data_IF_967584601332
#
_entry.id   IF_967584601332
#
_cell.length_a   1.000
_cell.length_b   1.000
_cell.length_c   1.000
_cell.angle_alpha   90.00
_cell.angle_beta   90.00
_cell.angle_gamma   90.00
#
_symmetry.space_group_name_H-M   'P 1'
#
loop_
_entity.id
_entity.type
_entity.pdbx_description
1 polymer ?
#
# COMPACT_ATOMS: atom_id res chain seq x y z
N UNK A 1 13.76 -1.24 46.54
CA UNK A 1 14.69 -1.75 45.42
C UNK A 1 13.46 -1.05 44.35
N UNK A 2 14.40 -0.33 43.30
CA UNK A 2 13.64 0.20 42.01
C UNK A 2 14.05 -0.48 40.96
N UNK A 3 13.31 -1.55 40.76
CA UNK A 3 13.05 -2.40 39.37
C UNK A 3 12.62 -0.94 38.72
N UNK A 4 13.75 -1.28 37.59
CA UNK A 4 13.81 -0.45 36.27
C UNK A 4 13.05 -1.39 35.20
N UNK A 5 12.11 -0.75 34.47
CA UNK A 5 11.02 -1.10 33.51
C UNK A 5 12.17 -1.22 32.30
N UNK A 6 12.30 -2.40 31.90
CA UNK A 6 12.48 -2.33 30.35
C UNK A 6 11.96 -2.25 30.13
N UNK A 7 11.91 -0.82 29.14
CA UNK A 7 10.73 -0.82 28.03
C UNK A 7 11.51 -1.13 27.12
N UNK A 8 11.03 -2.22 26.44
CA UNK A 8 10.68 -2.67 24.84
C UNK A 8 10.81 -1.73 24.00
N UNK A 9 12.05 -1.02 23.34
CA UNK A 9 11.54 -0.23 21.96
C UNK A 9 10.88 -0.88 21.19
N UNK A 10 10.05 -0.36 21.07
CA UNK A 10 8.46 -0.31 19.78
C UNK A 10 9.19 -0.60 18.90
N UNK A 11 9.17 -2.22 18.39
CA UNK A 11 9.73 -2.30 17.01
C UNK A 11 8.86 -1.04 16.25
N UNK A 12 9.46 -0.78 15.01
CA UNK A 12 9.15 0.58 14.46
C UNK A 12 8.30 0.73 14.43
N UNK A 13 7.75 1.85 14.67
CA UNK A 13 6.38 2.45 14.21
C UNK A 13 5.82 2.70 12.62
N UNK A 14 6.91 1.92 11.61
CA UNK A 14 7.39 2.13 9.94
C UNK A 14 5.95 2.06 9.24
N UNK A 15 5.46 2.31 8.02
CA UNK A 15 4.16 2.13 7.98
C UNK A 15 5.01 1.81 5.96
N UNK A 16 5.25 0.09 5.67
CA UNK A 16 5.43 0.38 4.38
C UNK A 16 4.48 0.41 3.39
N UNK A 17 4.62 1.69 2.36
CA UNK A 17 3.28 1.70 1.59
C UNK A 17 3.85 1.19 0.20
N UNK A 18 3.07 0.05 -0.11
CA UNK A 18 3.85 -0.89 -1.28
C UNK A 18 2.46 -0.70 -2.57
N UNK A 19 3.39 -0.46 -3.54
CA UNK A 19 2.30 -0.73 -4.77
C UNK A 19 2.61 -1.29 -5.95
N UNK A 20 1.38 -1.91 -6.66
CA UNK A 20 1.73 -2.68 -7.97
C UNK A 20 0.83 -2.36 -8.61
N UNK A 21 0.95 -2.26 -9.94
CA UNK A 21 0.12 -2.64 -10.94
C UNK A 21 -0.52 -4.07 -11.75
N UNK A 22 -1.90 -3.85 -11.85
CA UNK A 22 -2.28 -5.45 -12.06
C UNK A 22 -2.97 -5.57 -13.71
N UNK A 23 -2.75 -6.80 -14.38
CA UNK A 23 -3.39 -7.05 -15.39
C UNK A 23 -3.03 -6.22 -16.47
N UNK A 24 -1.79 -6.14 -16.55
CA UNK A 24 -1.19 -5.13 -17.75
C UNK A 24 -0.03 -6.45 -18.39
N UNK A 25 -0.45 -6.56 -19.95
CA UNK A 25 0.30 -7.96 -20.11
C UNK A 25 1.91 -7.29 -20.90
N UNK A 26 3.18 -7.92 -20.37
CA UNK A 26 4.36 -7.84 -20.01
C UNK A 26 4.63 -7.39 -21.51
N UNK A 27 4.11 -7.81 -22.56
CA UNK A 27 4.50 -7.12 -24.53
C UNK A 27 4.31 -6.41 -24.93
N UNK A 28 3.41 -5.29 -23.79
CA UNK A 28 2.98 -3.51 -24.52
C UNK A 28 3.72 -2.86 -23.55
N UNK A 29 4.65 -2.18 -23.99
CA UNK A 29 5.70 -1.55 -22.81
C UNK A 29 4.99 0.03 -22.92
N UNK A 30 4.26 0.42 -24.13
CA UNK A 30 3.55 1.86 -23.56
C UNK A 30 2.39 1.76 -22.66
N UNK A 31 1.81 0.62 -22.66
CA UNK A 31 0.42 0.19 -21.67
C UNK A 31 1.63 -0.19 -20.04
N UNK A 32 2.50 -0.79 -19.75
CA UNK A 32 3.16 -1.20 -18.41
C UNK A 32 3.38 0.64 -17.84
N UNK A 33 4.24 1.27 -18.53
CA UNK A 33 5.00 2.52 -18.55
C UNK A 33 3.45 3.19 -17.89
N UNK A 34 2.39 3.47 -18.81
CA UNK A 34 1.22 3.90 -18.29
C UNK A 34 0.73 3.70 -16.90
N UNK A 35 0.91 2.69 -16.29
CA UNK A 35 0.28 1.97 -15.54
C UNK A 35 1.10 2.09 -14.46
N UNK A 36 2.45 2.00 -14.50
CA UNK A 36 3.81 2.76 -13.58
C UNK A 36 3.57 3.66 -13.35
N UNK A 37 3.21 4.81 -14.54
CA UNK A 37 3.21 5.96 -13.85
C UNK A 37 2.14 6.13 -13.01
N UNK A 38 0.77 5.91 -12.98
CA UNK A 38 -0.55 5.68 -12.36
C UNK A 38 -0.49 5.52 -10.88
N UNK A 39 0.17 3.80 -11.24
CA UNK A 39 0.37 3.49 -9.60
C UNK A 39 1.52 4.09 -8.81
N UNK A 40 2.81 4.62 -9.16
CA UNK A 40 3.82 5.13 -8.93
C UNK A 40 2.92 6.58 -7.91
N UNK A 41 2.17 7.46 -9.26
CA UNK A 41 1.44 8.65 -8.47
C UNK A 41 0.55 8.35 -7.61
N UNK A 42 -0.23 7.40 -7.44
CA UNK A 42 -1.77 6.81 -6.33
C UNK A 42 -0.29 6.42 -5.13
N UNK A 43 0.51 5.57 -5.00
CA UNK A 43 1.03 5.60 -3.95
C UNK A 43 2.07 6.39 -3.24
N UNK A 44 2.81 7.55 -3.87
CA UNK A 44 3.95 8.05 -3.74
C UNK A 44 2.88 9.46 -2.91
N UNK A 45 1.73 9.54 -3.37
CA UNK A 45 1.11 10.84 -2.83
C UNK A 45 0.35 10.27 -1.44
N UNK A 46 -0.29 8.79 -1.24
CA UNK A 46 -0.95 7.71 -0.47
C UNK A 46 0.27 7.92 1.25
N UNK A 47 1.61 7.92 0.34
CA UNK A 47 2.91 7.72 1.59
C UNK A 47 3.19 9.15 2.10
N UNK A 48 3.06 10.11 1.39
CA UNK A 48 3.27 11.83 1.66
C UNK A 48 2.07 11.46 2.32
N UNK A 49 0.65 11.81 2.19
CA UNK A 49 -0.20 12.32 3.35
C UNK A 49 -0.32 11.44 4.25
N UNK A 50 0.29 10.66 4.25
CA UNK A 50 0.59 9.68 5.46
C UNK A 50 1.73 10.17 6.49
N UNK A 51 2.69 10.84 5.85
CA UNK A 51 4.21 11.46 6.64
C UNK A 51 4.12 12.79 6.83
N UNK A 52 2.91 13.20 6.51
CA UNK A 52 2.05 14.50 6.12
C UNK A 52 1.21 14.57 7.79
N UNK A 53 1.06 13.75 8.31
CA UNK A 53 0.43 13.33 9.91
C UNK A 53 1.33 12.61 10.92
N UNK A 54 2.59 12.55 10.70
CA UNK A 54 3.50 12.48 11.16
C UNK A 54 4.03 10.69 11.46
N UNK A 55 3.18 9.89 10.41
CA UNK A 55 4.09 8.88 9.94
C UNK A 55 5.32 8.50 9.45
N UNK A 56 6.11 7.41 9.86
CA UNK A 56 7.51 6.71 9.28
C UNK A 56 6.65 6.10 8.07
N UNK A 57 7.26 6.29 6.81
CA UNK A 57 6.34 5.70 6.00
C UNK A 57 7.87 5.62 4.76
N UNK A 58 7.91 4.62 4.41
CA UNK A 58 8.52 3.79 3.44
C UNK A 58 7.71 3.78 1.82
N UNK A 59 7.95 4.48 0.89
CA UNK A 59 7.10 4.45 -0.39
C UNK A 59 8.16 2.84 -1.21
N UNK A 60 7.43 2.34 -1.68
CA UNK A 60 7.96 0.81 -2.30
C UNK A 60 6.64 0.42 -3.98
N UNK A 61 7.59 0.50 -4.78
CA UNK A 61 6.36 0.57 -5.86
C UNK A 61 6.84 -1.24 -6.64
N UNK A 62 6.64 -1.96 -7.25
CA UNK A 62 7.04 -2.71 -8.26
C UNK A 62 6.66 -2.41 -9.74
N UNK A 63 6.94 -3.22 -10.57
CA UNK A 63 6.18 -2.77 -11.85
C UNK A 63 5.30 -3.20 -11.98
N UNK A 64 4.58 -2.89 -12.95
CA UNK A 64 2.93 -3.42 -13.33
C UNK A 64 3.23 -4.83 -13.95
N UNK A 65 4.03 -4.98 -14.94
CA UNK A 65 4.74 -6.22 -15.65
C UNK A 65 5.47 -7.42 -15.19
N UNK A 66 5.71 -7.13 -13.39
CA UNK A 66 5.96 -8.14 -12.77
C UNK A 66 5.15 -9.33 -12.26
N UNK A 67 5.60 -10.69 -12.38
CA UNK A 67 4.39 -11.92 -12.26
C UNK A 67 4.94 -12.74 -11.09
N UNK A 68 6.09 -12.62 -10.85
CA UNK A 68 6.38 -13.47 -9.77
C UNK A 68 6.19 -12.99 -8.69
N UNK A 69 5.09 -13.39 -8.12
CA UNK A 69 4.19 -13.04 -6.79
C UNK A 69 5.45 -13.01 -5.67
N UNK A 70 5.69 -14.94 -5.62
CA UNK A 70 7.09 -15.00 -4.21
C UNK A 70 7.41 -14.21 -4.14
N UNK A 71 8.92 -13.55 -4.88
CA UNK A 71 9.61 -12.97 -5.37
C UNK A 71 9.18 -11.46 -4.94
N UNK A 72 7.93 -10.65 -5.34
CA UNK A 72 7.58 -9.67 -4.73
C UNK A 72 7.37 -9.66 -3.58
N UNK A 73 6.62 -10.55 -2.64
CA UNK A 73 6.45 -10.92 -1.54
C UNK A 73 7.89 -10.59 -0.61
N UNK A 74 8.82 -11.47 -1.23
CA UNK A 74 9.89 -11.67 -0.27
C UNK A 74 10.62 -10.52 -0.43
N UNK A 75 10.24 -9.37 -1.69
CA UNK A 75 11.09 -8.24 -1.45
C UNK A 75 10.50 -6.99 -0.56
N UNK A 76 8.86 -7.29 -0.50
CA UNK A 76 8.22 -6.03 -0.03
C UNK A 76 8.95 -6.94 1.83
N UNK A 77 8.61 -8.19 1.60
CA UNK A 77 9.00 -8.21 3.54
C UNK A 77 10.13 -7.98 4.15
N UNK A 78 11.48 -8.28 3.25
CA UNK A 78 12.74 -7.83 3.21
C UNK A 78 12.99 -6.46 3.37
N UNK A 79 12.31 -5.47 2.41
CA UNK A 79 12.03 -4.17 2.70
C UNK A 79 11.54 -3.41 3.84
N UNK A 80 10.12 -4.24 4.55
CA UNK A 80 9.81 -4.01 5.47
C UNK A 80 10.58 -4.23 6.98
N UNK A 81 11.22 -5.40 6.87
CA UNK A 81 12.12 -6.07 8.02
C UNK A 81 13.42 -4.80 7.83
N UNK A 82 13.87 -4.73 6.76
CA UNK A 82 15.32 -3.39 7.06
C UNK A 82 14.62 -1.95 7.93
N UNK A 83 13.50 -1.53 7.43
CA UNK A 83 13.21 -0.55 7.96
C UNK A 83 12.12 -0.40 9.30
N UNK A 84 12.31 -1.38 9.60
CA UNK A 84 11.68 -1.95 10.97
C UNK A 84 10.26 -1.31 10.94
N UNK A 85 9.01 -1.92 9.54
CA UNK A 85 8.15 -1.32 9.72
C UNK A 85 6.96 -2.58 10.49
N UNK A 86 6.21 -1.98 11.31
CA UNK A 86 4.76 -2.50 11.52
C UNK A 86 3.31 -3.07 10.76
N UNK A 87 3.40 -2.17 10.04
CA UNK A 87 2.34 -2.53 8.99
C UNK A 87 2.93 -2.09 7.04
N UNK A 88 1.88 -2.83 6.53
CA UNK A 88 2.03 -2.40 5.16
C UNK A 88 0.74 -1.92 4.67
N UNK A 89 0.99 -0.67 3.82
CA UNK A 89 -0.35 -0.58 3.11
C UNK A 89 0.00 -0.78 1.75
N UNK A 90 -1.09 -1.47 0.89
CA UNK A 90 -1.09 -1.64 -0.12
C UNK A 90 -1.94 -1.22 -1.11
N UNK A 91 -1.51 -0.33 -2.28
CA UNK A 91 -2.02 0.70 -3.04
C UNK A 91 -2.00 0.10 -4.31
N UNK A 92 -3.26 -0.12 -4.69
CA UNK A 92 -3.75 -0.57 -6.24
C UNK A 92 -4.70 0.42 -6.60
N UNK A 93 -4.09 0.64 -8.29
CA UNK A 93 -5.29 1.48 -9.31
C UNK A 93 -4.83 0.49 -10.57
N UNK A 94 -5.94 -0.44 -10.83
CA UNK A 94 -5.74 -1.27 -11.84
C UNK A 94 -7.59 -1.10 -12.43
N UNK A 95 -7.92 -1.54 -13.69
CA UNK A 95 -8.39 -1.48 -14.55
C UNK A 95 -8.84 -3.24 -14.69
N UNK A 96 -10.12 -3.55 -14.18
CA UNK A 96 -10.71 -4.70 -14.55
C UNK A 96 -12.04 -4.51 -15.62
N UNK A 97 -11.42 -4.95 -16.76
CA UNK A 97 -11.74 -4.79 -18.40
C UNK A 97 -13.03 -6.02 -18.17
N UNK A 98 -13.18 -7.14 -16.96
CA UNK A 98 -14.54 -8.30 -16.60
C UNK A 98 -15.32 -7.88 -16.16
N UNK A 99 -14.99 -6.62 -15.18
CA UNK A 99 -16.19 -6.21 -14.72
C UNK A 99 -16.70 -4.42 -15.36
N UNK A 100 -16.07 -4.52 -16.22
CA UNK A 100 -16.04 -3.12 -16.37
C UNK A 100 -15.65 -2.04 -15.75
N UNK A 101 -14.94 -1.90 -14.68
CA UNK A 101 -14.76 -1.11 -13.39
C UNK A 101 -13.03 -0.11 -13.49
N UNK A 102 -12.75 0.85 -13.21
CA UNK A 102 -11.16 1.13 -12.84
C UNK A 102 -11.70 0.63 -10.77
N UNK A 103 -10.84 0.18 -10.60
CA UNK A 103 -10.81 -0.05 -9.09
C UNK A 103 -9.60 1.11 -8.41
N UNK A 104 -9.88 1.17 -7.46
CA UNK A 104 -8.55 1.91 -6.50
C UNK A 104 -9.27 1.63 -5.49
N UNK A 105 -7.70 0.82 -4.25
CA UNK A 105 -7.54 0.65 -3.22
C UNK A 105 -6.33 0.82 -2.57
N UNK A 106 -6.99 0.69 -1.47
CA UNK A 106 -5.87 0.32 -0.26
C UNK A 106 -6.42 -0.28 0.62
N UNK A 107 -5.53 -1.51 0.99
CA UNK A 107 -5.68 -2.57 2.25
C UNK A 107 -4.29 -2.06 3.25
N UNK A 108 -4.84 -2.05 4.67
CA UNK A 108 -3.55 -2.31 5.54
C UNK A 108 -3.51 -3.36 6.48
N UNK A 109 -2.60 -4.40 6.17
CA UNK A 109 -1.92 -5.26 6.73
C UNK A 109 -1.01 -5.19 8.01
N UNK A 110 -1.26 -5.77 9.01
CA UNK A 110 -0.68 -5.66 10.24
C UNK A 110 0.77 -6.74 9.80
N UNK A 111 2.06 -6.53 10.23
CA UNK A 111 2.98 -7.64 10.14
C UNK A 111 3.39 -7.78 11.79
N UNK A 112 3.33 -9.29 11.77
CA UNK A 112 4.04 -9.76 13.02
C UNK A 112 4.56 -10.88 12.34
N UNK A 113 6.08 -11.35 13.74
CA UNK A 113 6.65 -12.42 13.38
C UNK A 113 5.99 -13.41 13.86
N UNK A 114 6.24 -14.89 12.86
CA UNK A 114 6.01 -15.96 13.94
C UNK A 114 6.50 -16.76 14.87
N UNK A 115 6.00 -17.91 14.77
CA UNK A 115 7.15 -18.69 16.10
C UNK A 115 8.15 -19.15 15.72
N UNK A 116 8.91 -19.34 14.59
CA UNK A 116 10.18 -19.08 13.84
C UNK A 116 10.82 -17.54 14.02
N UNK A 117 10.21 -16.60 14.44
CA UNK A 117 10.75 -15.36 14.22
C UNK A 117 10.73 -15.01 12.91
N UNK A 118 10.03 -15.50 12.12
CA UNK A 118 9.99 -14.56 10.43
C UNK A 118 8.85 -13.50 10.14
N UNK A 119 9.41 -12.75 9.93
CA UNK A 119 8.35 -11.08 9.51
C UNK A 119 6.96 -12.18 8.47
N UNK A 120 6.04 -11.47 9.25
CA UNK A 120 4.75 -12.57 8.13
C UNK A 120 3.73 -11.71 7.89
N UNK A 121 2.78 -11.00 6.87
CA UNK A 121 1.61 -10.21 6.76
C UNK A 121 0.24 -11.48 7.10
N UNK A 122 -0.13 -10.12 7.95
CA UNK A 122 -1.35 -10.77 8.65
C UNK A 122 -2.17 -10.15 7.79
N UNK A 123 -3.88 -10.75 7.92
CA UNK A 123 -5.00 -10.71 7.47
C UNK A 123 -4.76 -9.32 7.56
N UNK A 124 -5.88 -8.03 6.15
CA UNK A 124 -5.89 -7.37 5.83
C UNK A 124 -7.02 -6.71 7.37
N UNK A 125 -6.33 -5.77 7.96
CA UNK A 125 -7.44 -4.76 9.12
C UNK A 125 -8.39 -3.73 8.43
N UNK A 126 -8.23 -2.93 7.49
CA UNK A 126 -8.64 -1.59 6.94
C UNK A 126 -8.84 -1.91 5.70
N UNK A 127 -9.96 -1.47 4.88
CA UNK A 127 -9.69 -1.68 3.50
C UNK A 127 -10.58 -0.29 2.74
N UNK A 128 -9.93 0.39 1.73
CA UNK A 128 -10.67 1.83 1.50
C UNK A 128 -10.70 1.34 -0.35
N UNK A 129 -12.07 1.66 -0.70
CA UNK A 129 -12.24 0.99 -1.62
C UNK A 129 -12.96 1.88 -2.45
N UNK A 130 -13.06 2.36 -3.81
CA UNK A 130 -13.51 2.91 -4.94
C UNK A 130 -13.27 2.64 -6.18
N UNK A 131 -14.88 2.49 -6.94
CA UNK A 131 -15.16 1.67 -8.45
C UNK A 131 -15.44 2.36 -8.57
N UNK A 132 -15.40 2.91 -10.35
CA UNK A 132 -15.24 3.96 -11.26
C UNK A 132 -15.88 3.21 -12.41
N UNK A 133 -16.47 3.41 -13.32
CA UNK A 133 -17.25 2.76 -14.94
C UNK A 133 -16.26 2.97 -15.67
N UNK A 134 -15.39 1.78 -16.29
CA UNK A 134 -14.24 1.75 -16.96
C UNK A 134 -14.84 2.25 -18.26
N UNK A 135 -14.16 3.64 -18.60
CA UNK A 135 -14.43 4.55 -19.72
C UNK A 135 -13.41 5.13 -20.29
N UNK A 136 -13.11 5.89 -21.07
CA UNK A 136 -11.93 6.29 -21.64
C UNK A 136 -12.11 7.64 -21.31
N UNK A 137 -13.76 8.25 -20.57
CA UNK A 137 -13.91 9.57 -20.03
C UNK A 137 -13.12 9.39 -18.89
N UNK A 138 -13.44 8.40 -18.35
CA UNK A 138 -12.96 8.23 -16.79
C UNK A 138 -11.37 7.84 -16.55
N UNK A 139 -10.91 7.53 -17.38
CA UNK A 139 -9.41 7.14 -17.62
C UNK A 139 -8.69 8.53 -17.83
N UNK A 140 -9.21 9.26 -18.43
CA UNK A 140 -8.66 11.07 -18.93
C UNK A 140 -9.03 11.91 -17.46
N UNK A 141 -9.82 11.76 -16.68
CA UNK A 141 -10.48 12.37 -15.72
C UNK A 141 -9.67 12.23 -14.47
N UNK A 142 -9.47 10.52 -14.42
CA UNK A 142 -8.79 10.07 -13.15
C UNK A 142 -7.22 10.69 -13.34
N UNK A 143 -7.23 11.21 -11.73
CA UNK A 143 -6.05 11.83 -10.85
C UNK A 143 -5.24 11.18 -9.94
N UNK A 144 -4.22 10.17 -10.33
CA UNK A 144 -3.94 9.80 -9.39
C UNK A 144 -3.38 9.98 -7.78
N UNK A 145 -2.65 11.27 -8.29
CA UNK A 145 -2.06 11.74 -6.84
C UNK A 145 -3.27 11.99 -5.96
N UNK A 146 -4.76 12.69 -6.43
CA UNK A 146 -5.77 13.59 -5.92
C UNK A 146 -6.58 12.44 -5.12
N UNK A 147 -6.68 10.99 -5.93
CA UNK A 147 -7.32 10.10 -4.89
C UNK A 147 -6.69 9.24 -4.46
N UNK A 148 -5.75 9.33 -4.30
CA UNK A 148 -4.27 8.67 -3.09
C UNK A 148 -4.35 9.66 -1.90
N UNK A 149 -4.44 10.85 -1.74
CA UNK A 149 -4.41 11.86 -0.96
C UNK A 149 -6.04 11.27 -0.36
N UNK A 150 -6.93 11.19 -0.84
CA UNK A 150 -8.64 11.27 -0.26
C UNK A 150 -8.35 10.15 0.18
N UNK A 151 -7.73 8.88 -0.62
CA UNK A 151 -8.05 7.81 0.32
C UNK A 151 -7.29 7.51 1.53
N UNK A 152 -5.91 8.01 1.75
CA UNK A 152 -4.67 7.83 2.74
C UNK A 152 -5.73 8.72 3.74
N UNK A 153 -6.55 10.00 3.29
CA UNK A 153 -7.01 10.59 4.63
C UNK A 153 -7.90 9.97 5.25
N UNK A 154 -8.74 9.13 4.68
CA UNK A 154 -10.03 8.22 5.05
C UNK A 154 -9.37 7.01 6.09
N UNK A 155 -8.18 6.63 5.47
CA UNK A 155 -7.49 5.30 5.70
C UNK A 155 -7.11 5.32 7.20
N UNK A 156 -6.49 6.89 7.31
CA UNK A 156 -5.88 7.37 8.88
C UNK A 156 -7.35 7.38 9.57
N UNK A 157 -8.18 7.99 9.29
CA UNK A 157 -9.36 8.06 9.87
C UNK A 157 -9.64 6.94 10.34
N UNK A 158 -10.13 6.41 9.70
CA UNK A 158 -10.60 4.81 10.10
C UNK A 158 -9.89 4.62 11.10
N UNK A 159 -8.33 4.44 11.32
CA UNK A 159 -7.25 3.95 11.61
C UNK A 159 -7.29 4.60 13.24
N UNK A 160 -7.30 6.02 13.04
CA UNK A 160 -7.39 6.62 14.37
C UNK A 160 -9.10 5.94 15.32
N UNK A 161 -9.99 6.15 14.47
CA UNK A 161 -11.04 5.75 14.96
C UNK A 161 -11.29 4.05 15.38
N UNK A 162 -10.35 3.00 14.99
CA UNK A 162 -10.25 1.85 15.40
C UNK A 162 -8.80 1.56 16.90
N UNK A 163 -8.10 2.87 17.02
CA UNK A 163 -7.09 2.86 18.61
C UNK A 163 -8.32 3.43 19.20
N UNK A 164 -9.36 4.43 18.95
CA UNK A 164 -9.92 4.44 20.33
C UNK A 164 -10.84 4.11 20.96
N UNK A 165 -10.91 2.64 20.83
CA UNK A 165 -11.83 1.75 20.86
C UNK A 165 -10.81 0.52 21.80
#
# INVERSE_FOLDING_TARGET
>A
MLALACGGAAAGDCTLVFGQGRGVAAADAAEVERWDGVNFAFNRRVAEVLGERGEAVVPLVARAADDDVPATVRAVLSRAAADGCARIVETTLFADAEAGVLVARLREYPLAHDAAGALRIQPPRLTVERQFDLSPTTLDRVRPAVLGATMAAELAEQRAAAAGR
#
